data_IF_145307811085
#
_entry.id   IF_145307811085
#
_cell.length_a   1.000
_cell.length_b   1.000
_cell.length_c   1.000
_cell.angle_alpha   90.00
_cell.angle_beta   90.00
_cell.angle_gamma   90.00
#
_symmetry.space_group_name_H-M   'P 1'
#
loop_
_entity.id
_entity.type
_entity.pdbx_description
1 polymer ?
#
# COMPACT_ATOMS: atom_id res chain seq x y z
N UNK A 1 -7.81 8.60 4.92
CA UNK A 1 -8.08 7.73 5.55
C UNK A 1 -6.86 6.51 5.22
N UNK A 2 -6.78 5.77 6.52
CA UNK A 2 -5.46 4.63 6.40
C UNK A 2 -6.09 4.00 7.62
N UNK A 3 -6.02 2.65 7.21
CA UNK A 3 -6.46 1.31 8.17
C UNK A 3 -6.23 0.38 7.69
N UNK A 4 -5.71 -0.71 8.62
CA UNK A 4 -5.01 -1.83 8.33
C UNK A 4 -6.35 -2.99 8.80
N UNK A 5 -6.57 -4.10 7.86
CA UNK A 5 -7.33 -5.26 8.00
C UNK A 5 -7.02 -6.43 7.79
N UNK A 6 -7.56 -7.75 8.01
CA UNK A 6 -7.28 -8.76 8.53
C UNK A 6 -7.92 -9.29 6.49
N UNK A 7 -7.55 -10.09 6.16
CA UNK A 7 -8.24 -10.87 5.46
C UNK A 7 -9.07 -11.44 5.53
N UNK A 8 -10.38 -11.75 5.10
CA UNK A 8 -11.71 -12.32 5.56
C UNK A 8 -11.70 -13.84 5.31
N UNK A 9 -10.65 -14.51 4.01
CA UNK A 9 -11.04 -15.61 3.54
C UNK A 9 -10.38 -16.80 5.14
N UNK A 10 -11.02 -17.94 4.93
CA UNK A 10 -10.36 -18.49 6.30
C UNK A 10 -8.94 -19.28 6.31
N UNK A 11 -8.73 -19.17 5.03
CA UNK A 11 -7.07 -19.81 4.60
C UNK A 11 -6.47 -18.89 4.40
N UNK A 12 -6.51 -17.64 4.50
CA UNK A 12 -5.78 -16.47 4.36
C UNK A 12 -5.28 -15.63 5.78
N UNK A 13 -3.93 -16.08 6.08
CA UNK A 13 -3.10 -14.95 7.19
C UNK A 13 -2.66 -13.39 6.70
N UNK A 14 -2.94 -12.39 5.37
CA UNK A 14 -2.72 -12.32 4.34
C UNK A 14 -3.55 -10.67 5.47
N UNK A 15 -2.84 -9.71 5.47
CA UNK A 15 -3.45 -8.16 5.67
C UNK A 15 -3.43 -6.98 5.02
N UNK A 16 -3.97 -6.70 5.20
CA UNK A 16 -4.10 -5.17 4.45
C UNK A 16 -3.70 -3.52 4.83
N UNK A 17 -2.92 -2.65 4.25
CA UNK A 17 -3.32 -1.59 4.49
C UNK A 17 -3.93 -1.00 3.18
N UNK A 18 -5.02 -0.31 3.70
CA UNK A 18 -6.32 0.50 2.95
C UNK A 18 -5.84 2.10 3.04
N UNK A 19 -5.49 3.18 1.95
CA UNK A 19 -5.57 3.88 1.93
C UNK A 19 -6.22 4.57 0.86
N UNK A 20 -6.95 5.54 1.62
CA UNK A 20 -7.64 6.76 0.33
C UNK A 20 -6.86 7.78 -0.17
N UNK A 21 -7.03 7.59 -1.69
CA UNK A 21 -5.68 8.53 -2.48
C UNK A 21 -6.96 9.49 -2.93
N UNK A 22 -6.59 10.75 -3.33
CA UNK A 22 -7.65 11.79 -3.95
C UNK A 22 -6.74 12.35 -4.87
N UNK A 23 -7.37 12.52 -6.29
CA UNK A 23 -6.51 12.97 -7.14
C UNK A 23 -7.14 14.25 -7.53
N UNK A 24 -6.59 15.28 -7.25
CA UNK A 24 -6.94 16.45 -7.02
C UNK A 24 -6.75 17.34 -8.10
N UNK A 25 -6.17 16.65 -9.85
CA UNK A 25 -5.65 17.29 -10.71
C UNK A 25 -6.92 17.06 -11.33
N UNK A 26 -7.01 17.69 -12.44
CA UNK A 26 -8.02 17.21 -14.08
C UNK A 26 -7.75 16.53 -14.55
N UNK A 27 -6.35 15.80 -14.38
CA UNK A 27 -5.86 14.80 -15.53
C UNK A 27 -6.14 13.18 -14.85
N UNK A 28 -6.23 11.98 -15.88
CA UNK A 28 -5.93 11.06 -14.90
C UNK A 28 -4.65 10.44 -14.44
N UNK A 29 -4.57 9.79 -13.55
CA UNK A 29 -3.18 9.30 -12.95
C UNK A 29 -3.62 8.09 -12.52
N UNK A 30 -2.49 6.63 -12.45
CA UNK A 30 -2.04 5.51 -12.01
C UNK A 30 -1.08 5.49 -10.88
N UNK A 31 -1.61 5.51 -9.43
CA UNK A 31 -0.16 5.06 -8.85
C UNK A 31 0.06 3.51 -8.59
N UNK A 32 1.27 3.52 -8.52
CA UNK A 32 1.65 2.22 -8.10
C UNK A 32 2.77 2.51 -6.98
N UNK A 33 3.31 1.26 -6.63
CA UNK A 33 4.50 1.49 -5.53
C UNK A 33 5.80 1.11 -6.75
N UNK A 34 6.73 1.77 -5.51
CA UNK A 34 8.21 1.39 -5.97
C UNK A 34 8.26 0.40 -5.34
N UNK A 35 9.09 -0.19 -6.84
CA UNK A 35 9.76 -2.08 -6.26
C UNK A 35 11.36 -1.79 -5.28
N UNK A 36 10.75 -3.01 -3.79
CA UNK A 36 11.28 -3.07 -3.09
C UNK A 36 11.17 -2.27 -2.11
N UNK A 37 10.08 -1.01 -1.68
CA UNK A 37 9.92 -0.27 -1.16
C UNK A 37 8.72 -0.48 -0.05
N UNK A 38 8.56 -1.61 0.48
CA UNK A 38 7.40 -1.70 1.38
C UNK A 38 8.37 -2.30 2.76
N UNK A 39 8.19 -1.55 3.95
CA UNK A 39 8.21 -2.21 5.06
C UNK A 39 7.57 -1.82 6.35
N UNK A 40 7.49 -3.39 6.97
CA UNK A 40 6.54 -2.81 8.16
C UNK A 40 7.25 -3.23 9.13
N UNK A 41 6.91 -2.24 9.91
CA UNK A 41 8.27 -2.49 11.25
C UNK A 41 9.37 -2.24 11.62
N UNK A 42 9.82 -2.06 10.28
CA UNK A 42 11.35 -1.50 9.80
C UNK A 42 12.09 -3.31 9.06
N UNK A 43 11.04 -3.61 8.63
CA UNK A 43 11.48 -4.90 8.36
C UNK A 43 10.83 -4.91 6.94
N UNK A 44 12.19 -5.18 6.10
CA UNK A 44 11.69 -5.26 4.20
C UNK A 44 10.70 -6.18 4.13
N UNK A 45 9.66 -5.79 3.14
CA UNK A 45 8.80 -7.12 2.68
C UNK A 45 8.78 -7.00 1.30
N UNK A 46 8.09 -8.44 0.36
CA UNK A 46 7.93 -8.51 -0.86
C UNK A 46 6.25 -7.58 -0.40
N UNK A 47 6.32 -6.82 -1.80
CA UNK A 47 5.15 -6.50 -1.73
C UNK A 47 4.70 -6.43 -2.91
N UNK A 48 2.86 -7.16 -3.65
CA UNK A 48 2.56 -6.36 -5.04
C UNK A 48 1.16 -5.31 -4.82
N UNK A 49 1.81 -4.30 -5.51
CA UNK A 49 0.28 -3.67 -5.43
C UNK A 49 -0.16 -3.41 -6.91
N UNK A 50 -1.36 -3.29 -7.34
CA UNK A 50 -2.06 -3.62 -8.26
C UNK A 50 -2.15 -2.34 -8.70
N UNK A 51 -1.45 -1.81 -9.97
CA UNK A 51 -1.61 -0.26 -10.07
C UNK A 51 -3.68 0.40 -10.16
N UNK A 52 -3.30 1.97 -9.32
CA UNK A 52 -4.85 2.03 -9.23
C UNK A 52 -4.85 3.48 -10.08
N UNK A 53 -5.97 2.68 -10.98
CA UNK A 53 -6.37 4.74 -12.18
C UNK A 53 -7.40 4.99 -11.09
N UNK A 54 -6.94 6.48 -11.07
CA UNK A 54 -7.47 7.38 -10.87
C UNK A 54 -8.35 8.37 -11.81
N UNK A 55 -9.18 8.74 -11.87
CA UNK A 55 -9.98 9.59 -12.89
C UNK A 55 -9.75 11.14 -11.86
N UNK A 56 -9.50 11.93 -13.14
CA UNK A 56 -9.26 13.59 -12.92
C UNK A 56 -10.61 14.33 -11.67
N UNK A 57 -10.03 14.54 -10.25
CA UNK A 57 -11.17 15.15 -9.33
C UNK A 57 -11.85 14.31 -8.60
N UNK A 58 -11.43 13.07 -9.26
CA UNK A 58 -12.03 11.32 -8.01
C UNK A 58 -11.18 10.75 -6.95
N UNK A 59 -11.36 9.91 -6.23
CA UNK A 59 -10.96 9.55 -5.31
C UNK A 59 -10.90 7.72 -5.77
N UNK A 60 -9.96 7.13 -4.77
CA UNK A 60 -9.95 5.69 -4.64
C UNK A 60 -9.29 5.17 -3.90
N UNK A 61 -9.41 3.76 -3.40
CA UNK A 61 -9.13 3.57 -2.41
C UNK A 61 -7.50 2.25 -2.90
N UNK A 62 -6.44 2.66 -2.21
CA UNK A 62 -5.40 1.89 -2.97
C UNK A 62 -5.46 0.60 -1.54
N UNK A 63 -5.21 -0.69 -1.80
CA UNK A 63 -4.79 -1.72 -1.24
C UNK A 63 -3.53 -2.36 -1.36
N UNK A 64 -2.39 -2.32 -0.19
CA UNK A 64 -1.32 -3.10 -0.28
C UNK A 64 -1.11 -4.51 0.66
N UNK A 65 -0.99 -5.40 0.13
CA UNK A 65 -1.23 -6.39 0.36
C UNK A 65 0.18 -6.85 1.02
N UNK A 66 -0.32 -7.20 2.59
CA UNK A 66 1.02 -7.86 3.20
C UNK A 66 0.69 -9.20 3.39
N UNK A 67 2.02 -9.88 2.89
CA UNK A 67 1.92 -11.43 2.55
C UNK A 67 1.87 -12.09 3.93
N UNK A 68 1.33 -13.05 4.62
CA UNK A 68 1.15 -14.03 5.65
C UNK A 68 2.70 -13.92 5.94
N UNK A 69 3.11 -15.49 5.16
CA UNK A 69 4.11 -15.71 4.76
C UNK A 69 5.95 -14.74 5.28
N UNK A 70 5.41 -13.22 5.03
CA UNK A 70 6.51 -12.14 5.45
C UNK A 70 6.09 -11.68 6.92
N UNK A 71 4.75 -11.74 6.86
CA UNK A 71 4.33 -11.54 8.36
C UNK A 71 5.14 -12.35 9.43
N UNK A 72 4.92 -13.49 8.89
CA UNK A 72 5.17 -14.70 10.08
C UNK A 72 6.70 -14.63 10.34
N UNK A 73 7.56 -14.88 8.95
CA UNK A 73 8.74 -14.41 9.03
C UNK A 73 9.41 -13.39 10.37
N UNK A 74 8.58 -12.51 10.28
CA UNK A 74 9.06 -11.47 11.02
C UNK A 74 8.53 -11.32 12.74
N UNK A 75 7.63 -11.87 12.98
CA UNK A 75 6.63 -12.50 14.12
C UNK A 75 5.76 -11.67 14.38
N UNK A 76 4.91 -11.13 13.26
CA UNK A 76 3.52 -10.42 13.22
C UNK A 76 2.86 -11.14 13.16
N UNK A 77 1.80 -11.17 13.91
CA UNK A 77 0.85 -12.46 13.92
C UNK A 77 -0.68 -11.81 13.73
N UNK A 78 -0.87 -10.71 14.77
CA UNK A 78 -1.83 -9.57 14.59
C UNK A 78 -1.41 -8.33 13.98
N UNK A 79 -2.94 -7.80 13.92
CA UNK A 79 -3.09 -6.46 12.88
C UNK A 79 -1.99 -5.59 14.24
N UNK A 80 -2.09 -5.54 15.86
CA UNK A 80 -1.90 -4.93 17.28
C UNK A 80 -0.89 -5.15 17.26
N UNK A 81 0.49 -5.89 16.18
CA UNK A 81 1.89 -6.30 16.12
C UNK A 81 2.36 -4.77 15.53
N UNK A 82 1.84 -4.27 14.51
CA UNK A 82 1.79 -3.75 13.37
C UNK A 82 2.17 -2.26 13.60
N UNK A 83 2.92 -1.70 13.71
CA UNK A 83 3.28 -0.01 14.54
C UNK A 83 3.58 0.76 13.38
N UNK A 84 4.27 0.10 12.42
CA UNK A 84 4.81 1.18 11.61
C UNK A 84 4.63 0.10 9.86
N UNK A 85 4.23 1.28 8.96
CA UNK A 85 4.36 0.65 7.74
C UNK A 85 5.12 2.05 6.84
N UNK A 86 5.94 1.36 5.88
CA UNK A 86 6.60 2.59 4.88
C UNK A 86 6.62 1.80 3.73
N UNK A 87 6.19 2.59 2.44
CA UNK A 87 6.44 2.23 1.08
C UNK A 87 6.67 3.56 0.67
N UNK A 88 6.95 3.22 -1.10
CA UNK A 88 7.31 4.40 -2.07
C UNK A 88 6.10 4.14 -3.16
N UNK A 89 5.80 5.11 -3.63
CA UNK A 89 4.63 5.34 -4.38
C UNK A 89 4.69 6.12 -5.72
N UNK A 90 4.69 5.80 -6.63
CA UNK A 90 4.79 6.59 -7.75
C UNK A 90 3.41 6.80 -8.27
N UNK A 91 3.10 8.22 -8.97
CA UNK A 91 2.33 8.59 -9.66
C UNK A 91 2.55 8.80 -11.01
N UNK A 92 2.01 8.30 -11.98
CA UNK A 92 2.13 7.96 -13.51
C UNK A 92 1.09 8.86 -13.78
N UNK A 93 1.47 9.54 -15.24
CA UNK A 93 0.60 9.97 -15.89
C UNK A 93 0.62 9.34 -17.74
N UNK A 94 -0.12 8.21 -17.92
CA UNK A 94 0.13 7.37 -18.84
C UNK A 94 1.88 6.70 -18.33
N UNK A 95 2.53 6.41 -19.85
CA UNK A 95 3.80 5.86 -19.17
C UNK A 95 4.81 6.78 -18.74
N UNK A 96 5.11 8.14 -18.16
CA UNK A 96 5.67 8.97 -17.29
C UNK A 96 5.30 9.20 -15.86
N UNK A 97 6.64 8.83 -15.34
CA UNK A 97 6.14 9.02 -13.65
C UNK A 97 6.09 10.41 -13.57
N UNK A 98 5.54 10.85 -12.91
CA UNK A 98 5.27 12.60 -12.84
C UNK A 98 5.46 12.83 -10.94
N UNK A 99 5.89 11.99 -10.46
CA UNK A 99 5.60 12.09 -8.86
C UNK A 99 6.45 10.83 -8.38
N UNK A 100 7.54 10.51 -7.28
CA UNK A 100 7.70 9.53 -6.24
C UNK A 100 7.73 9.93 -5.26
N UNK A 101 7.41 8.99 -4.14
CA UNK A 101 7.35 9.88 -2.54
C UNK A 101 7.55 8.71 -2.14
N UNK A 102 7.36 8.73 -0.31
CA UNK A 102 7.68 7.75 0.39
C UNK A 102 6.11 8.44 1.69
N UNK A 103 5.69 7.21 1.58
CA UNK A 103 4.73 7.30 2.70
C UNK A 103 5.22 6.69 3.94
N UNK A 104 4.91 7.36 5.31
CA UNK A 104 5.66 7.00 6.39
C UNK A 104 4.02 6.74 7.08
N UNK A 105 3.64 5.78 7.64
CA UNK A 105 2.18 5.49 8.21
C UNK A 105 2.46 4.78 9.82
N UNK A 106 2.30 5.87 10.37
CA UNK A 106 2.17 5.13 12.35
C UNK A 106 0.76 4.87 12.18
N UNK A 107 0.54 3.15 12.31
CA UNK A 107 -0.96 2.68 12.58
C UNK A 107 -1.44 2.24 14.01
#
# INVERSE_FOLDING_TARGET
>A
MKDVIEDDSEYSGDMYVLLMVENKTSENITITDVYDSLAVNGYMMDSIISPVNIKGGSSAIMKIQLWQSDLEKNSIEDISDISQVEIGIQVMQGDYIIEETKLDMSI
#
